data_IF_901108743774
#
_entry.id   IF_901108743774
#
_cell.length_a   1.000
_cell.length_b   1.000
_cell.length_c   1.000
_cell.angle_alpha   90.00
_cell.angle_beta   90.00
_cell.angle_gamma   90.00
#
_symmetry.space_group_name_H-M   'P 1'
#
loop_
_entity.id
_entity.type
_entity.pdbx_description
1 polymer ?
#
# COMPACT_ATOMS: atom_id res chain seq x y z
N UNK A 1 14.27 -8.51 10.16
CA UNK A 1 13.37 -7.47 9.98
C UNK A 1 11.76 -8.22 9.39
N UNK A 2 10.92 -7.84 10.22
CA UNK A 2 9.57 -8.58 9.67
C UNK A 2 8.89 -7.51 8.67
N UNK A 3 8.82 -7.41 7.38
CA UNK A 3 8.31 -6.35 6.48
C UNK A 3 6.76 -6.60 5.99
N UNK A 4 5.75 -6.47 6.18
CA UNK A 4 4.49 -6.61 5.53
C UNK A 4 4.35 -5.67 4.57
N UNK A 5 3.33 -6.54 3.05
CA UNK A 5 3.68 -5.69 1.88
C UNK A 5 2.24 -6.44 1.52
N UNK A 6 1.02 -5.18 1.29
CA UNK A 6 0.28 -5.02 0.86
C UNK A 6 0.33 -4.84 -0.63
N UNK A 7 -0.31 -5.80 -1.68
CA UNK A 7 0.44 -5.90 -2.97
C UNK A 7 1.12 -6.29 -3.33
N UNK A 8 1.49 -7.61 -2.52
CA UNK A 8 2.98 -7.84 -2.49
C UNK A 8 2.83 -8.83 -3.91
N UNK A 9 1.83 -9.22 -4.82
CA UNK A 9 1.80 -9.89 -5.91
C UNK A 9 1.66 -9.37 -7.07
N UNK A 10 1.86 -8.32 -6.85
CA UNK A 10 1.87 -7.03 -7.77
C UNK A 10 3.48 -6.84 -8.87
N UNK A 11 3.08 -6.33 -9.45
CA UNK A 11 5.06 -5.51 -10.03
C UNK A 11 5.98 -5.44 -9.33
N UNK A 12 5.64 -4.28 -8.17
CA UNK A 12 6.48 -4.21 -7.43
C UNK A 12 6.42 -4.74 -6.23
N UNK A 13 5.64 -4.83 -5.98
CA UNK A 13 5.33 -5.99 -4.49
C UNK A 13 6.42 -7.15 -4.47
N UNK A 14 6.38 -7.62 -5.27
CA UNK A 14 6.77 -8.68 -5.70
C UNK A 14 8.30 -8.87 -5.96
N UNK A 15 8.88 -7.63 -6.65
CA UNK A 15 10.22 -7.17 -6.70
C UNK A 15 10.46 -6.99 -5.26
N UNK A 16 9.82 -6.15 -4.32
CA UNK A 16 10.17 -5.62 -3.30
C UNK A 16 10.07 -6.73 -2.08
N UNK A 17 9.65 -7.97 -2.24
CA UNK A 17 9.32 -8.66 -1.37
C UNK A 17 11.30 -9.81 -1.85
N UNK A 18 10.91 -9.93 -2.85
CA UNK A 18 12.15 -10.91 -3.24
C UNK A 18 13.58 -10.14 -2.53
N UNK A 19 13.71 -8.57 -3.11
CA UNK A 19 14.68 -8.12 -2.18
C UNK A 19 15.29 -8.10 -0.70
N UNK A 20 14.02 -8.26 -0.02
CA UNK A 20 14.22 -8.06 1.01
C UNK A 20 13.83 -9.62 2.27
N UNK A 21 13.81 -10.63 1.17
CA UNK A 21 13.73 -11.92 1.62
C UNK A 21 15.50 -12.11 1.43
N UNK A 22 15.86 -11.09 0.27
CA UNK A 22 17.27 -11.64 0.22
C UNK A 22 18.52 -10.93 1.27
N UNK A 23 17.87 -10.23 1.54
CA UNK A 23 18.66 -9.38 2.72
C UNK A 23 18.14 -10.20 4.34
N UNK A 24 17.59 -11.06 4.67
CA UNK A 24 16.73 -12.39 5.61
C UNK A 24 15.88 -11.81 5.70
N UNK A 25 14.90 -10.78 5.32
CA UNK A 25 14.13 -10.50 6.62
C UNK A 25 13.08 -11.14 6.07
N UNK A 26 12.34 -11.06 6.65
CA UNK A 26 10.76 -11.74 6.85
C UNK A 26 9.59 -11.05 6.51
N UNK A 27 9.12 -11.83 5.22
CA UNK A 27 7.96 -11.09 4.24
C UNK A 27 6.71 -11.71 4.92
N UNK A 28 5.87 -10.71 5.34
CA UNK A 28 4.45 -11.51 5.92
C UNK A 28 3.73 -10.40 4.62
N UNK A 29 3.19 -11.18 3.17
CA UNK A 29 1.80 -10.60 2.61
C UNK A 29 0.90 -10.35 3.57
N UNK A 30 0.02 -9.74 2.85
CA UNK A 30 -1.47 -8.90 2.69
C UNK A 30 -2.07 -9.23 1.58
N UNK A 31 -3.04 -10.27 1.82
CA UNK A 31 -4.11 -10.74 0.85
C UNK A 31 -5.50 -10.45 1.20
N UNK A 32 -6.98 -10.09 0.16
CA UNK A 32 -7.92 -10.69 0.65
C UNK A 32 -8.19 -11.63 0.76
N UNK A 33 -7.70 -12.51 -0.11
CA UNK A 33 -7.69 -13.99 0.38
C UNK A 33 -6.70 -14.72 0.63
N UNK A 34 -6.25 -15.03 1.98
CA UNK A 34 -4.89 -15.85 2.06
C UNK A 34 -4.96 -17.02 1.89
N UNK A 35 -4.45 -17.59 1.18
CA UNK A 35 -4.03 -18.90 0.91
C UNK A 35 -2.97 -19.85 2.50
N UNK A 36 -2.44 -19.24 2.98
CA UNK A 36 -1.61 -19.82 3.45
C UNK A 36 -1.99 -18.86 5.09
N UNK A 37 -0.68 -19.80 6.10
CA UNK A 37 -1.02 -18.94 7.41
C UNK A 37 0.13 -18.02 7.38
N UNK A 38 0.96 -17.77 6.68
CA UNK A 38 1.91 -16.52 6.50
C UNK A 38 1.66 -15.46 5.92
N UNK A 39 0.20 -15.54 5.07
CA UNK A 39 -0.14 -14.68 4.69
C UNK A 39 -1.29 -13.65 5.63
N UNK A 40 -1.65 -12.75 5.81
CA UNK A 40 -2.67 -11.89 6.22
C UNK A 40 -3.50 -11.31 5.60
N UNK A 41 -4.47 -10.79 6.49
CA UNK A 41 -5.98 -10.46 5.67
C UNK A 41 -6.42 -9.50 5.67
N UNK A 42 -6.06 -8.77 4.32
CA UNK A 42 -6.06 -7.33 3.96
C UNK A 42 -7.50 -7.20 3.57
N UNK A 43 -8.49 -6.68 4.25
CA UNK A 43 -9.76 -6.09 3.70
C UNK A 43 -10.12 -4.34 3.74
N UNK A 44 -9.93 -3.90 2.47
CA UNK A 44 -10.25 -2.20 2.60
C UNK A 44 -11.42 -2.25 3.11
N UNK A 45 -11.14 -1.27 4.20
CA UNK A 45 -12.30 -0.44 5.38
C UNK A 45 -12.72 -1.55 6.76
N UNK A 46 -11.65 -2.56 6.68
CA UNK A 46 -11.08 -2.94 8.00
C UNK A 46 -9.60 -2.81 8.55
N UNK A 47 -9.51 -2.90 9.83
CA UNK A 47 -8.00 -2.83 10.49
C UNK A 47 -7.24 -3.84 10.00
N UNK A 48 -6.18 -3.60 9.67
CA UNK A 48 -5.45 -4.65 8.73
C UNK A 48 -4.56 -5.21 10.11
N UNK A 49 -4.63 -6.25 10.44
CA UNK A 49 -3.08 -6.47 11.62
C UNK A 49 -2.03 -6.46 10.79
N UNK A 50 -1.44 -5.51 11.94
CA UNK A 50 -0.05 -5.20 11.62
C UNK A 50 0.96 -5.31 12.79
N UNK A 51 0.01 -5.73 13.69
CA UNK A 51 1.11 -6.01 15.15
C UNK A 51 2.11 -6.79 14.67
N UNK A 52 3.64 -6.45 15.56
CA UNK A 52 4.64 -7.43 15.50
C UNK A 52 5.55 -7.43 13.83
N UNK A 53 5.01 -6.55 13.10
CA UNK A 53 5.67 -6.16 12.19
C UNK A 53 6.79 -4.88 12.67
N UNK A 54 7.85 -4.94 11.82
CA UNK A 54 8.49 -3.74 11.94
C UNK A 54 8.80 -2.78 11.06
N UNK A 55 8.15 -3.02 9.84
CA UNK A 55 7.68 -1.91 8.59
C UNK A 55 6.53 -2.28 7.94
N UNK A 56 5.80 -2.09 7.35
CA UNK A 56 4.47 -2.32 6.33
C UNK A 56 4.68 -0.72 4.94
N UNK A 57 5.08 -1.97 3.98
CA UNK A 57 4.95 -1.50 2.69
C UNK A 57 3.13 -1.82 2.07
N UNK A 58 3.04 -0.68 2.01
CA UNK A 58 1.65 -0.53 1.53
C UNK A 58 1.49 0.02 -0.43
N UNK A 59 1.67 -0.58 -1.01
CA UNK A 59 0.95 -1.16 -2.36
C UNK A 59 -0.46 -1.23 -3.16
N UNK A 60 -1.18 -1.94 -2.30
CA UNK A 60 -2.42 -2.29 -2.40
C UNK A 60 -2.97 -1.55 -3.25
N UNK A 61 -3.55 -1.79 -4.38
CA UNK A 61 -4.94 -1.03 -4.98
C UNK A 61 -5.53 -1.14 -6.37
N UNK A 62 -6.91 -0.95 -6.88
CA UNK A 62 -7.28 -1.29 -7.74
C UNK A 62 -6.54 -0.87 -8.88
N UNK A 63 -6.23 -1.75 -9.61
CA UNK A 63 -5.53 -1.48 -11.53
C UNK A 63 -5.63 -0.22 -12.31
N UNK A 64 -5.32 0.73 -12.58
CA UNK A 64 -5.86 1.73 -13.11
C UNK A 64 -5.42 1.76 -14.75
N UNK A 65 -5.71 0.60 -15.20
CA UNK A 65 -5.07 0.14 -16.64
C UNK A 65 -6.83 -0.25 -16.65
N UNK A 66 -6.82 0.12 -18.33
CA UNK A 66 -8.17 0.04 -18.95
C UNK A 66 -9.24 0.86 -18.85
N UNK A 67 -10.61 0.97 -19.47
CA UNK A 67 -11.66 1.26 -19.52
C UNK A 67 -12.02 2.14 -18.40
N UNK A 68 -11.47 3.72 -18.15
CA UNK A 68 -12.40 4.65 -16.84
C UNK A 68 -14.01 4.90 -16.96
N UNK A 69 -14.35 4.25 -16.56
CA UNK A 69 -16.14 3.93 -16.43
C UNK A 69 -16.24 4.70 -14.41
N UNK A 70 -17.30 5.08 -14.51
CA UNK A 70 -17.59 5.71 -13.14
C UNK A 70 -17.63 4.69 -12.61
N UNK A 71 -17.89 3.51 -12.73
CA UNK A 71 -17.85 2.33 -11.41
C UNK A 71 -16.69 2.27 -11.21
N UNK A 72 -15.52 2.47 -12.50
CA UNK A 72 -13.95 1.72 -12.28
C UNK A 72 -13.33 3.10 -11.55
N UNK A 73 -13.91 4.23 -11.65
CA UNK A 73 -12.81 4.91 -10.78
C UNK A 73 -13.78 5.53 -9.91
N UNK A 74 -14.69 4.65 -8.92
CA UNK A 74 -14.69 4.76 -7.63
C UNK A 74 -14.44 3.31 -6.68
N UNK A 75 -14.36 2.22 -7.62
CA UNK A 75 -12.97 1.12 -7.21
C UNK A 75 -11.59 1.93 -7.04
N UNK A 76 -11.38 2.45 -7.83
CA UNK A 76 -9.41 2.40 -7.83
C UNK A 76 -10.00 3.71 -6.43
N UNK A 77 -10.96 4.62 -6.08
CA UNK A 77 -11.17 5.70 -5.03
C UNK A 77 -11.16 5.23 -3.79
N UNK A 78 -11.95 4.10 -3.75
CA UNK A 78 -12.61 3.27 -2.68
C UNK A 78 -10.82 2.49 -2.02
N UNK A 79 -10.75 1.93 -3.10
CA UNK A 79 -9.33 1.05 -3.36
C UNK A 79 -8.58 1.66 -2.15
N UNK A 80 -7.91 3.32 -2.83
CA UNK A 80 -7.07 3.62 -2.11
C UNK A 80 -7.23 4.29 -0.72
N UNK A 81 -8.59 5.04 -0.45
CA UNK A 81 -8.88 5.74 0.58
C UNK A 81 -8.95 4.75 1.54
N UNK A 82 -9.93 3.25 1.55
CA UNK A 82 -10.09 2.57 2.15
C UNK A 82 -9.51 1.50 2.76
N UNK A 83 -8.05 1.43 1.52
CA UNK A 83 -6.75 0.48 1.76
C UNK A 83 -6.28 1.28 2.40
N UNK A 84 -5.57 2.43 2.32
CA UNK A 84 -4.96 3.43 3.42
C UNK A 84 -5.41 3.63 4.86
N UNK A 85 -6.50 3.45 5.01
CA UNK A 85 -7.16 3.91 6.15
C UNK A 85 -7.28 2.78 7.24
N UNK A 86 -7.25 1.31 6.18
CA UNK A 86 -7.68 0.00 6.80
C UNK A 86 -6.32 0.07 7.98
N UNK A 87 -4.73 0.47 6.99
CA UNK A 87 -3.53 0.69 7.27
C UNK A 87 -3.33 1.14 8.82
N UNK A 88 -3.83 2.36 8.04
CA UNK A 88 -3.65 3.62 9.08
C UNK A 88 -4.48 3.25 10.67
N UNK A 89 -5.58 2.43 10.30
CA UNK A 89 -6.40 2.27 11.70
C UNK A 89 -5.39 0.87 11.91
N UNK A 90 -5.00 0.16 11.78
CA UNK A 90 -4.26 -1.18 11.82
C UNK A 90 -2.93 -0.80 13.09
N UNK A 91 -2.12 0.42 12.78
CA UNK A 91 -1.10 0.93 13.09
C UNK A 91 -1.68 1.40 14.50
N UNK A 92 -2.81 2.00 14.35
CA UNK A 92 -3.55 2.88 15.97
C UNK A 92 -3.98 1.75 16.76
N UNK A 93 -4.23 0.73 15.97
CA UNK A 93 -4.76 -0.41 17.36
C UNK A 93 -3.82 -1.47 17.73
N UNK A 94 -2.62 -1.84 16.85
CA UNK A 94 -1.27 -2.74 17.23
C UNK A 94 -1.18 -2.51 19.03
N UNK A 95 -0.70 -3.54 19.26
CA UNK A 95 -0.19 -3.19 20.73
C UNK A 95 1.69 -2.95 20.64
N UNK A 96 2.26 -3.58 19.61
CA UNK A 96 3.39 -3.40 18.84
C UNK A 96 3.45 -3.14 17.84
N UNK A 97 2.91 -1.42 17.19
CA UNK A 97 2.97 -1.26 16.26
C UNK A 97 4.43 -1.02 15.13
N UNK A 98 3.99 -1.08 13.66
CA UNK A 98 5.16 -0.79 12.88
C UNK A 98 6.03 0.69 13.49
N UNK A 99 7.07 0.43 13.10
CA UNK A 99 8.25 1.48 13.09
C UNK A 99 7.90 2.64 12.05
N UNK A 100 7.61 2.19 11.06
CA UNK A 100 7.71 2.94 9.35
C UNK A 100 6.62 2.35 8.36
N UNK A 101 5.59 3.10 8.22
CA UNK A 101 4.84 2.81 6.83
C UNK A 101 5.71 3.77 5.58
N UNK A 102 5.68 3.30 4.84
CA UNK A 102 5.56 3.52 3.38
C UNK A 102 4.74 3.02 2.66
N UNK A 103 3.85 4.13 2.13
CA UNK A 103 2.73 4.64 1.18
C UNK A 103 3.15 4.46 -0.34
N UNK A 104 2.84 3.63 -1.26
CA UNK A 104 2.48 3.97 -2.47
C UNK A 104 1.89 5.51 -3.02
N UNK A 105 2.20 6.55 -3.30
CA UNK A 105 2.04 7.21 -4.22
C UNK A 105 1.47 7.33 -5.53
N UNK A 106 0.98 8.43 -6.02
CA UNK A 106 0.85 8.53 -7.47
C UNK A 106 1.20 10.19 -7.98
N UNK A 107 1.73 10.56 -9.46
CA UNK A 107 2.38 11.30 -9.79
C UNK A 107 0.92 12.84 -9.96
N UNK A 108 -0.29 12.29 -9.89
CA UNK A 108 -1.37 12.59 -9.45
C UNK A 108 -1.09 13.70 -8.36
N UNK A 109 -0.56 13.62 -7.77
CA UNK A 109 -0.23 14.57 -5.93
C UNK A 109 0.18 15.88 -6.70
N UNK A 110 1.01 15.98 -7.35
CA UNK A 110 1.01 17.10 -8.31
C UNK A 110 0.31 18.01 -9.03
N UNK A 111 -1.00 17.19 -9.59
CA UNK A 111 -1.47 17.87 -10.26
C UNK A 111 -1.02 17.90 -11.81
N UNK A 112 -1.52 19.12 -12.40
CA UNK A 112 -1.12 19.53 -13.62
C UNK A 112 -0.24 20.65 -13.56
N UNK A 113 1.37 20.06 -13.64
CA UNK A 113 2.57 20.99 -13.75
C UNK A 113 2.93 21.59 -15.11
N UNK A 114 1.70 21.71 -16.26
CA UNK A 114 2.50 21.75 -17.23
C UNK A 114 4.22 21.56 -17.44
N UNK A 115 5.12 22.68 -18.06
CA UNK A 115 6.72 21.64 -18.42
C UNK A 115 7.04 22.18 -16.99
N UNK A 116 7.02 22.56 -15.60
CA UNK A 116 7.65 22.41 -14.58
C UNK A 116 8.02 21.04 -14.06
N UNK A 117 9.34 21.29 -13.93
CA UNK A 117 9.57 19.66 -12.87
C UNK A 117 9.54 20.33 -11.31
N UNK A 118 8.57 18.75 -11.14
CA UNK A 118 8.70 18.23 -9.56
C UNK A 118 9.62 17.34 -9.14
N UNK A 119 9.74 17.40 -7.54
CA UNK A 119 10.57 16.93 -6.64
C UNK A 119 9.81 16.44 -5.52
N UNK A 120 10.43 16.21 -4.48
CA UNK A 120 9.58 15.97 -3.49
C UNK A 120 9.40 16.81 -2.25
N UNK A 121 9.94 17.81 -2.63
CA UNK A 121 9.79 19.43 -1.97
C UNK A 121 8.68 20.43 -2.69
N UNK A 122 8.21 19.94 -3.90
CA UNK A 122 7.04 20.19 -4.55
C UNK A 122 5.92 20.14 -3.42
N UNK A 123 5.21 21.16 -3.93
CA UNK A 123 3.65 20.60 -3.10
C UNK A 123 2.88 20.41 -3.66
N UNK A 124 1.71 19.75 -2.79
CA UNK A 124 0.75 19.23 -3.85
C UNK A 124 -0.12 20.07 -5.14
N UNK A 125 -0.27 19.58 -6.08
CA UNK A 125 -1.16 20.01 -7.03
C UNK A 125 -2.96 20.13 -6.60
N UNK A 126 -3.36 21.71 -7.03
CA UNK A 126 -4.90 21.58 -6.81
C UNK A 126 -5.54 20.97 -7.58
N UNK A 127 -5.87 19.32 -7.13
CA UNK A 127 -6.49 18.97 -8.06
C UNK A 127 -8.11 19.42 -8.71
#
# INVERSE_FOLDING_TARGET
MRLGITGASGFIGRRAAEMARARGWEVVPFSRQPRDAATRKFAPGEPADVDGLDAVLHLAGESVLGLWTKGKRARIMDSRVLGTRSIAEGFARAKNPPRVLISGSAIGYYGDTGDREVDESSPPGTG
#
